data_IF_254933090697
#
_entry.id   IF_254933090697
#
_cell.length_a   1.000
_cell.length_b   1.000
_cell.length_c   1.000
_cell.angle_alpha   90.00
_cell.angle_beta   90.00
_cell.angle_gamma   90.00
#
_symmetry.space_group_name_H-M   'P 1'
#
loop_
_entity.id
_entity.type
_entity.pdbx_description
1 polymer ?
#
# COMPACT_ATOMS: atom_id res chain seq x y z
N UNK A 1 8.28 -12.93 1.93
CA UNK A 1 7.74 -11.24 3.30
C UNK A 1 6.55 -10.46 2.64
N UNK A 2 6.21 -10.43 0.90
CA UNK A 2 5.37 -9.45 1.09
C UNK A 2 3.78 -10.30 0.85
N UNK A 3 3.85 -11.69 1.17
CA UNK A 3 2.55 -11.98 1.76
C UNK A 3 2.56 -11.87 3.17
N UNK A 4 3.30 -11.49 4.19
CA UNK A 4 3.41 -12.11 5.64
C UNK A 4 3.22 -9.89 5.34
N UNK A 5 3.34 -8.99 4.66
CA UNK A 5 3.07 -7.62 5.06
C UNK A 5 1.79 -7.66 4.70
N UNK A 6 0.85 -8.31 3.40
CA UNK A 6 -0.42 -8.63 2.95
C UNK A 6 -1.32 -8.97 4.13
N UNK A 7 -0.57 -10.30 4.84
CA UNK A 7 -1.58 -10.50 6.27
C UNK A 7 -1.43 -9.41 7.20
N UNK A 8 -0.29 -8.77 7.58
CA UNK A 8 -0.38 -7.64 8.85
C UNK A 8 -1.70 -6.23 8.32
N UNK A 9 -1.21 -5.96 7.06
CA UNK A 9 -2.36 -4.88 6.60
C UNK A 9 -3.58 -5.17 6.35
N UNK A 10 -3.80 -6.30 5.81
CA UNK A 10 -4.92 -6.85 5.85
C UNK A 10 -6.17 -5.94 6.66
N UNK A 11 -6.89 -5.04 5.93
CA UNK A 11 -8.36 -4.60 6.86
C UNK A 11 -7.75 -3.59 7.38
N UNK A 12 -6.57 -2.88 7.07
CA UNK A 12 -5.90 -1.40 7.00
C UNK A 12 -6.50 -0.67 5.72
N UNK A 13 -6.01 -1.25 5.29
CA UNK A 13 -5.79 -0.81 3.35
C UNK A 13 -7.22 -1.76 2.56
N UNK A 14 -7.56 -1.16 1.28
CA UNK A 14 -8.55 -1.58 0.49
C UNK A 14 -7.09 -2.36 -0.16
N UNK A 15 -7.84 -4.11 -0.46
CA UNK A 15 -7.11 -4.97 -1.31
C UNK A 15 -7.72 -4.89 -2.42
N UNK A 16 -7.54 -5.14 -3.91
CA UNK A 16 -8.24 -4.90 -4.75
C UNK A 16 -7.95 -6.36 -5.18
N UNK A 17 -6.97 -7.14 -4.50
CA UNK A 17 -6.59 -8.40 -5.08
C UNK A 17 -6.47 -9.14 -4.10
N UNK A 18 -7.68 -9.66 -3.15
CA UNK A 18 -7.51 -10.21 -1.82
C UNK A 18 -7.07 -11.67 -2.42
N UNK A 19 -5.45 -11.95 -2.56
CA UNK A 19 -5.16 -13.16 -3.09
C UNK A 19 -3.62 -13.22 -2.20
N UNK A 20 -3.35 -14.83 -2.68
CA UNK A 20 -1.64 -15.09 -2.31
C UNK A 20 -0.59 -14.22 -3.42
N UNK A 21 -0.18 -13.18 -2.97
CA UNK A 21 0.87 -12.47 -4.19
C UNK A 21 2.33 -13.07 -4.19
N UNK A 22 2.92 -12.69 -5.10
CA UNK A 22 4.21 -13.32 -5.35
C UNK A 22 5.18 -12.41 -4.58
N UNK A 23 6.26 -11.70 -5.38
CA UNK A 23 7.39 -10.61 -4.62
C UNK A 23 6.64 -9.35 -4.11
N UNK A 24 5.27 -8.73 -4.34
CA UNK A 24 4.79 -7.52 -3.88
C UNK A 24 3.41 -7.68 -3.70
N UNK A 25 3.45 -6.68 -3.18
CA UNK A 25 1.56 -6.49 -2.93
C UNK A 25 0.95 -5.04 -3.11
N UNK A 26 -0.14 -4.92 -3.95
CA UNK A 26 -0.69 -3.58 -3.55
C UNK A 26 -2.05 -3.46 -3.39
N UNK A 27 -1.79 -2.41 -2.30
CA UNK A 27 -2.44 -1.78 -1.38
C UNK A 27 -3.29 -0.30 -2.30
N UNK A 28 -4.66 -0.10 -2.02
CA UNK A 28 -5.56 0.92 -2.09
C UNK A 28 -5.77 2.06 -0.96
N UNK A 29 -5.48 3.55 -0.66
CA UNK A 29 -5.98 4.20 -0.02
C UNK A 29 -7.01 4.99 -0.17
N UNK A 30 -7.93 3.95 -1.37
CA UNK A 30 -8.79 4.82 -1.38
C UNK A 30 -10.34 4.74 -0.67
N UNK A 31 -10.04 4.22 0.37
CA UNK A 31 -11.16 4.03 1.48
C UNK A 31 -10.25 5.37 2.58
N UNK A 32 -9.22 5.31 2.70
CA UNK A 32 -8.49 6.72 3.49
C UNK A 32 -8.87 7.99 2.80
N UNK A 33 -8.91 7.91 1.63
CA UNK A 33 -9.48 9.28 1.29
C UNK A 33 -10.70 9.68 1.03
N UNK A 34 -11.45 8.63 0.88
CA UNK A 34 -13.06 9.09 0.73
C UNK A 34 -13.26 9.40 2.54
N UNK A 35 -12.72 8.48 3.51
CA UNK A 35 -13.45 8.70 4.58
C UNK A 35 -12.72 9.79 5.75
N UNK A 36 -11.40 9.75 5.18
CA UNK A 36 -10.68 11.23 5.54
C UNK A 36 -10.04 11.84 4.90
N UNK A 37 -10.03 12.29 3.38
CA UNK A 37 -9.82 13.16 2.71
C UNK A 37 -8.00 12.79 2.29
N UNK A 38 -7.61 11.60 3.04
CA UNK A 38 -5.90 11.20 2.93
C UNK A 38 -5.02 10.47 2.31
N UNK A 39 -4.92 10.99 0.94
CA UNK A 39 -3.88 10.06 -0.30
C UNK A 39 -3.18 9.43 -0.26
N UNK A 40 -2.49 8.31 -1.02
CA UNK A 40 -1.18 7.69 -0.82
C UNK A 40 -0.45 8.56 -0.80
N UNK A 41 -0.46 9.75 -1.48
CA UNK A 41 0.93 10.97 -1.16
C UNK A 41 0.77 11.46 0.36
N UNK A 42 -0.24 11.26 0.75
CA UNK A 42 0.00 11.47 2.45
C UNK A 42 0.52 11.05 3.30
N UNK A 43 0.47 9.24 3.01
CA UNK A 43 0.94 7.83 3.51
C UNK A 43 2.16 7.84 3.10
N UNK A 44 2.68 7.89 1.71
CA UNK A 44 3.83 7.95 1.41
C UNK A 44 4.57 9.24 2.46
N UNK A 45 3.78 10.67 1.90
CA UNK A 45 4.96 11.48 3.05
C UNK A 45 5.24 11.06 4.69
N UNK A 46 4.09 10.54 5.20
CA UNK A 46 4.00 10.34 6.52
C UNK A 46 4.76 9.43 6.81
N UNK A 47 5.05 8.32 5.87
CA UNK A 47 6.19 6.95 5.79
C UNK A 47 7.71 8.23 6.08
N UNK A 48 8.06 8.88 5.43
CA UNK A 48 9.14 9.83 5.18
C UNK A 48 9.54 10.18 6.71
N UNK A 49 8.28 10.73 7.79
CA UNK A 49 8.47 11.17 9.00
C UNK A 49 8.64 9.65 9.95
N UNK A 50 8.84 8.48 9.51
CA UNK A 50 9.15 7.25 10.37
C UNK A 50 10.45 6.89 9.72
N UNK A 51 11.08 7.15 9.00
CA UNK A 51 12.33 6.76 8.29
C UNK A 51 12.28 5.87 7.49
N UNK A 52 11.06 5.93 7.11
CA UNK A 52 10.85 4.82 5.73
C UNK A 52 10.94 5.43 4.39
N UNK A 53 11.45 4.62 2.98
CA UNK A 53 11.46 5.57 1.94
C UNK A 53 10.17 5.53 1.40
N UNK A 54 8.71 5.78 0.73
CA UNK A 54 7.47 5.23 0.27
C UNK A 54 7.85 4.28 -0.87
N UNK A 55 6.98 3.44 -0.75
CA UNK A 55 7.20 2.72 -2.13
C UNK A 55 6.71 3.15 -3.48
N UNK A 56 6.24 2.42 -4.17
CA UNK A 56 5.81 2.59 -5.36
C UNK A 56 4.20 3.18 -5.29
N UNK A 57 3.69 4.46 -5.70
CA UNK A 57 2.66 4.97 -5.65
C UNK A 57 1.98 5.62 -7.11
N UNK A 58 0.25 5.72 -6.76
CA UNK A 58 -0.38 5.50 -7.88
C UNK A 58 0.06 4.48 -8.78
N UNK A 59 0.68 3.55 -8.83
CA UNK A 59 0.74 2.36 -9.79
C UNK A 59 0.39 1.01 -9.59
N UNK A 60 -0.38 0.16 -10.02
CA UNK A 60 -0.33 0.48 -11.12
C UNK A 60 -1.66 1.03 -11.56
N UNK A 61 -1.90 2.21 -12.57
CA UNK A 61 -3.06 3.28 -13.04
C UNK A 61 -4.69 2.96 -12.51
N UNK A 62 -4.90 1.58 -12.90
CA UNK A 62 -6.07 0.57 -12.55
C UNK A 62 -6.37 0.36 -11.03
N UNK A 63 -5.98 1.01 -10.22
CA UNK A 63 -5.58 1.07 -8.83
C UNK A 63 -5.53 1.96 -8.51
N UNK A 64 -7.16 3.26 -7.68
CA UNK A 64 -6.95 3.93 -7.65
C UNK A 64 -6.23 4.54 -5.92
N UNK A 65 -5.17 5.47 -5.99
CA UNK A 65 -4.87 5.55 -4.64
C UNK A 65 -3.43 4.22 -4.35
N UNK A 66 -2.78 3.64 -4.85
CA UNK A 66 -2.41 2.84 -5.23
C UNK A 66 -1.26 3.29 -4.19
N UNK A 67 -0.42 2.02 -3.36
CA UNK A 67 0.58 1.78 -2.74
C UNK A 67 1.09 0.15 -3.08
N UNK A 68 2.80 0.18 -3.45
CA UNK A 68 2.88 -1.10 -4.07
C UNK A 68 4.33 -1.47 -3.91
N UNK A 69 4.02 -2.48 -2.67
CA UNK A 69 5.02 -3.08 -1.75
C UNK A 69 5.93 -3.89 -2.10
N UNK A 70 7.19 -4.16 -2.26
CA UNK A 70 8.18 -5.51 -2.37
C UNK A 70 9.38 -5.03 -1.15
N UNK A 71 9.10 -6.10 -0.38
CA UNK A 71 9.71 -5.64 0.77
C UNK A 71 10.92 -7.03 0.25
N UNK A 72 11.20 -6.83 -0.94
CA UNK A 72 12.59 -8.35 -0.92
C UNK A 72 12.13 -9.65 -0.04
N UNK A 73 13.79 -9.87 -0.32
CA UNK A 73 13.75 -11.50 0.35
C UNK A 73 14.34 -11.36 2.12
N UNK A 74 15.09 -10.48 2.46
CA UNK A 74 15.59 -10.45 3.79
C UNK A 74 14.95 -9.99 5.07
#
# INVERSE_FOLDING_TARGET
>A
NANYILSQLKGYYDLPYDRTCMHEVVFSARNLKRDHGVSALDVSKRLIDYGIHPPTMYFPLIVEEALMIEPTET
#
